data_IF_005576348303
#
_entry.id   IF_005576348303
#
_cell.length_a   1.000
_cell.length_b   1.000
_cell.length_c   1.000
_cell.angle_alpha   90.00
_cell.angle_beta   90.00
_cell.angle_gamma   90.00
#
_symmetry.space_group_name_H-M   'P 1'
#
loop_
_entity.id
_entity.type
_entity.pdbx_description
1 polymer ?
#
# COMPACT_ATOMS: atom_id res chain seq x y z
N UNK A 1 3.37 23.56 7.42
CA UNK A 1 4.86 23.31 8.00
C UNK A 1 5.64 22.69 7.30
N UNK A 2 6.96 23.27 7.46
CA UNK A 2 7.85 22.13 6.95
C UNK A 2 8.01 20.95 6.78
N UNK A 3 8.09 20.18 5.67
CA UNK A 3 8.00 18.26 5.88
C UNK A 3 8.89 17.92 6.83
N UNK A 4 9.11 17.24 7.73
CA UNK A 4 9.95 16.91 8.73
C UNK A 4 10.64 15.81 7.97
N UNK A 5 12.16 16.55 7.49
CA UNK A 5 13.13 15.94 6.92
C UNK A 5 13.18 14.54 6.92
N UNK A 6 12.23 13.92 5.73
CA UNK A 6 12.55 12.11 6.26
C UNK A 6 13.97 11.36 6.10
N UNK A 7 14.07 10.36 7.10
CA UNK A 7 15.25 10.01 7.59
C UNK A 7 15.88 9.63 6.65
N UNK A 8 17.06 9.49 6.89
CA UNK A 8 18.15 9.08 5.90
C UNK A 8 18.10 7.71 5.17
N UNK A 9 16.86 7.53 4.24
CA UNK A 9 16.71 5.77 3.86
C UNK A 9 17.00 5.56 2.51
N UNK A 10 17.49 4.43 2.17
CA UNK A 10 17.75 3.68 0.90
C UNK A 10 17.54 4.30 -0.36
N UNK A 11 15.93 3.93 -0.62
CA UNK A 11 14.93 3.73 -1.12
C UNK A 11 13.88 3.80 -0.96
N UNK A 12 12.69 3.97 -1.28
CA UNK A 12 11.08 3.98 -0.50
C UNK A 12 9.94 4.02 -1.69
N UNK A 13 9.63 2.66 -1.75
CA UNK A 13 8.65 2.28 -2.72
C UNK A 13 7.31 2.97 -1.80
N UNK A 14 6.20 3.46 -3.01
CA UNK A 14 5.08 3.67 -2.77
C UNK A 14 4.12 2.71 -3.66
N UNK A 15 3.34 1.85 -3.05
CA UNK A 15 2.17 1.43 -4.07
C UNK A 15 0.75 1.64 -3.74
N UNK A 16 0.23 2.05 -4.45
CA UNK A 16 -1.29 2.39 -4.46
C UNK A 16 -1.48 2.87 -5.83
N UNK A 17 -3.20 2.14 -6.02
CA UNK A 17 -3.58 2.55 -7.34
C UNK A 17 -4.00 4.12 -7.60
N UNK A 18 -3.98 4.83 -6.53
CA UNK A 18 -4.35 6.20 -6.99
C UNK A 18 -5.96 6.63 -6.83
N UNK A 19 -6.72 5.98 -7.36
CA UNK A 19 -8.06 5.45 -7.58
C UNK A 19 -8.78 4.64 -6.38
N UNK A 20 -8.67 5.21 -5.18
CA UNK A 20 -8.76 4.29 -4.09
C UNK A 20 -8.88 2.75 -3.81
N UNK A 21 -9.73 2.72 -2.77
CA UNK A 21 -9.48 1.02 -2.33
C UNK A 21 -10.45 0.16 -3.66
N UNK A 22 -9.99 -1.02 -3.32
CA UNK A 22 -10.69 -1.83 -4.67
C UNK A 22 -11.57 -2.46 -3.88
N UNK A 23 -12.13 -3.24 -4.72
CA UNK A 23 -13.82 -4.12 -3.80
C UNK A 23 -12.84 -5.74 -2.83
N UNK A 24 -13.34 -5.51 -1.70
CA UNK A 24 -13.05 -6.03 -0.29
C UNK A 24 -13.09 -8.00 -1.13
N UNK A 25 -12.34 -8.28 -0.33
CA UNK A 25 -12.65 -10.36 -0.59
C UNK A 25 -13.72 -10.06 -0.10
N UNK A 26 -15.03 -11.02 -0.92
CA UNK A 26 -16.40 -11.88 -0.66
C UNK A 26 -16.36 -12.30 0.65
N UNK A 27 -15.66 -12.89 1.56
CA UNK A 27 -15.64 -13.93 2.52
C UNK A 27 -15.70 -12.55 3.66
N UNK A 28 -14.67 -11.53 3.59
CA UNK A 28 -14.63 -10.57 4.10
C UNK A 28 -15.96 -9.29 4.74
N UNK A 29 -16.59 -8.97 5.82
CA UNK A 29 -17.73 -7.93 5.86
C UNK A 29 -17.16 -6.58 5.90
N UNK A 30 -17.66 -5.97 5.51
CA UNK A 30 -16.96 -4.40 5.23
C UNK A 30 -17.14 -3.67 6.83
N UNK A 31 -16.81 -3.32 7.52
CA UNK A 31 -16.76 -2.81 8.71
C UNK A 31 -17.26 -1.28 8.87
N UNK A 32 -16.49 -0.89 7.83
CA UNK A 32 -16.88 0.84 7.48
C UNK A 32 -17.50 1.64 5.96
N UNK A 33 -18.01 2.38 5.93
CA UNK A 33 -19.22 2.68 4.76
C UNK A 33 -18.19 3.39 3.88
N UNK A 34 -16.81 3.61 4.19
CA UNK A 34 -15.90 4.43 2.97
C UNK A 34 -14.97 3.19 2.36
N UNK A 35 -15.58 2.02 2.59
CA UNK A 35 -14.45 0.85 1.97
C UNK A 35 -15.50 0.05 1.06
N UNK A 36 -15.87 0.80 0.07
CA UNK A 36 -16.42 0.81 -1.15
C UNK A 36 -15.61 0.90 -2.25
N UNK A 37 -15.30 -0.13 -3.41
CA UNK A 37 -15.07 0.53 -4.43
C UNK A 37 -14.62 2.17 -4.72
N UNK A 38 -13.36 2.60 -4.76
CA UNK A 38 -13.08 4.02 -5.13
C UNK A 38 -13.11 5.01 -3.54
N UNK A 39 -13.54 4.39 -2.64
CA UNK A 39 -13.21 5.03 -1.15
C UNK A 39 -11.74 4.99 -1.25
N UNK A 40 -11.34 6.71 -0.25
CA UNK A 40 -10.11 7.18 -0.49
C UNK A 40 -9.41 7.11 -1.35
N UNK A 41 -9.41 7.73 -2.58
CA UNK A 41 -9.63 7.74 -3.64
C UNK A 41 -8.85 9.30 -3.51
N UNK A 42 -7.27 9.25 -3.95
CA UNK A 42 -6.28 10.82 -4.03
C UNK A 42 -6.70 11.44 -5.28
N UNK A 43 -7.57 10.69 -6.64
CA UNK A 43 -8.05 11.18 -7.72
C UNK A 43 -9.71 12.12 -7.17
N UNK A 44 -10.53 11.92 -6.37
CA UNK A 44 -11.74 12.45 -6.16
C UNK A 44 -10.74 13.26 -5.17
N UNK A 45 -10.05 13.59 -3.88
CA UNK A 45 -9.74 14.25 -2.66
C UNK A 45 -8.99 15.40 -4.02
N UNK A 46 -8.45 15.12 -4.93
CA UNK A 46 -7.62 16.02 -5.39
C UNK A 46 -8.58 16.78 -6.75
N UNK A 47 -9.57 16.72 -6.81
CA UNK A 47 -10.13 16.63 -8.09
C UNK A 47 -9.23 16.39 -9.36
N UNK A 48 -8.53 15.71 -9.79
CA UNK A 48 -7.96 15.33 -10.62
C UNK A 48 -7.75 13.67 -11.22
N UNK A 49 -8.42 13.89 -12.27
CA UNK A 49 -8.90 12.66 -13.00
C UNK A 49 -8.21 12.00 -14.05
N UNK A 50 -7.12 12.61 -14.36
CA UNK A 50 -5.77 12.44 -15.16
C UNK A 50 -5.09 11.69 -14.45
N UNK A 51 -4.47 10.54 -15.25
CA UNK A 51 -3.63 9.99 -14.22
C UNK A 51 -1.93 10.44 -14.33
N UNK A 52 -1.50 10.99 -15.13
CA UNK A 52 -0.17 11.15 -15.54
C UNK A 52 -0.36 12.93 -14.47
N UNK A 53 -1.35 13.90 -14.63
CA UNK A 53 -1.71 15.18 -14.02
C UNK A 53 -1.70 14.35 -12.45
N UNK A 54 -2.29 13.65 -11.89
CA UNK A 54 -2.44 13.17 -10.88
C UNK A 54 -1.40 12.87 -10.00
N UNK A 55 -0.64 12.00 -10.87
CA UNK A 55 0.74 11.30 -10.81
C UNK A 55 1.82 12.26 -10.42
N UNK A 56 1.79 13.41 -11.70
CA UNK A 56 2.64 14.61 -11.72
C UNK A 56 2.69 15.24 -10.27
N UNK A 57 1.99 15.92 -10.01
CA UNK A 57 1.09 16.62 -8.36
C UNK A 57 1.84 15.57 -7.14
N UNK A 58 1.66 14.69 -7.19
CA UNK A 58 1.30 14.10 -6.23
C UNK A 58 3.18 13.62 -5.87
N UNK A 59 4.16 13.56 -6.83
CA UNK A 59 5.72 13.45 -7.68
C UNK A 59 5.82 14.66 -6.62
N UNK A 60 5.79 16.27 -7.47
CA UNK A 60 6.01 17.24 -7.14
C UNK A 60 5.86 17.61 -5.97
N UNK A 61 4.22 17.29 -5.07
CA UNK A 61 4.81 17.27 -3.22
C UNK A 61 5.57 16.36 -2.72
N UNK A 62 5.78 15.14 -3.33
CA UNK A 62 6.86 14.33 -2.15
C UNK A 62 8.28 14.95 -2.48
N UNK A 63 8.98 15.23 -3.97
CA UNK A 63 9.77 16.13 -4.33
C UNK A 63 11.26 14.88 -3.57
N UNK A 64 10.98 13.89 -3.76
CA UNK A 64 12.32 13.24 -3.33
C UNK A 64 12.78 12.17 -3.98
N UNK A 65 13.95 12.41 -4.49
CA UNK A 65 14.79 11.43 -5.94
C UNK A 65 14.50 9.68 -5.43
N UNK A 66 14.68 9.75 -4.15
CA UNK A 66 15.04 7.53 -3.40
C UNK A 66 13.36 7.59 -3.83
N UNK A 67 12.51 7.85 -4.06
CA UNK A 67 11.07 7.31 -3.74
C UNK A 67 10.42 7.29 -5.02
N UNK A 68 9.87 6.32 -5.06
CA UNK A 68 9.47 5.17 -6.22
C UNK A 68 7.94 4.78 -6.28
N UNK A 69 7.01 5.35 -6.65
CA UNK A 69 5.57 5.24 -7.02
C UNK A 69 5.22 4.50 -7.52
N UNK A 70 4.67 3.12 -7.40
CA UNK A 70 3.97 1.96 -8.43
C UNK A 70 2.15 2.42 -8.85
N UNK A 71 2.06 2.90 -9.77
CA UNK A 71 0.61 3.23 -9.52
C UNK A 71 -0.14 2.02 -9.87
N UNK A 72 -1.39 1.07 -9.58
CA UNK A 72 -1.85 0.37 -9.88
C UNK A 72 -2.26 -0.39 -8.19
N UNK A 73 -3.77 -1.16 -8.21
CA UNK A 73 -4.19 -1.87 -7.29
C UNK A 73 -3.18 -3.19 -6.80
N UNK A 74 -3.07 -3.63 -6.11
CA UNK A 74 -1.71 -4.84 -5.51
C UNK A 74 -1.44 -5.99 -6.51
N UNK A 75 -3.15 -6.41 -7.09
CA UNK A 75 -3.29 -7.72 -7.92
C UNK A 75 -2.56 -7.28 -9.07
N UNK A 76 -2.49 -6.22 -9.96
CA UNK A 76 -2.06 -5.64 -10.67
C UNK A 76 -0.63 -5.39 -11.12
N UNK A 77 -0.22 -4.64 -9.97
CA UNK A 77 0.80 -3.98 -9.91
C UNK A 77 1.82 -4.94 -9.51
N UNK A 78 1.69 -5.63 -8.18
CA UNK A 78 2.96 -6.59 -7.85
C UNK A 78 3.43 -7.29 -8.41
N UNK A 79 2.54 -8.40 -9.31
CA UNK A 79 2.99 -9.37 -10.20
C UNK A 79 3.81 -8.90 -11.51
N UNK A 80 3.67 -7.41 -11.57
CA UNK A 80 4.92 -6.98 -12.68
C UNK A 80 5.93 -6.44 -12.29
N UNK A 81 6.07 -6.00 -11.03
CA UNK A 81 6.84 -5.59 -10.40
C UNK A 81 8.68 -6.25 -10.89
N UNK A 82 9.86 -5.78 -11.76
CA UNK A 82 10.63 -6.43 -11.75
C UNK A 82 11.77 -6.55 -10.12
N UNK A 83 11.79 -7.97 -9.98
CA UNK A 83 12.16 -7.99 -8.45
C UNK A 83 13.86 -7.74 -8.28
N UNK A 84 14.57 -8.20 -9.26
CA UNK A 84 16.26 -7.46 -9.04
C UNK A 84 16.27 -5.80 -9.14
N UNK A 85 14.88 -5.09 -9.35
CA UNK A 85 15.31 -3.69 -9.05
C UNK A 85 15.22 -3.27 -7.52
N UNK A 86 14.45 -4.27 -6.78
CA UNK A 86 13.56 -4.14 -5.36
C UNK A 86 14.32 -5.20 -4.82
N UNK A 87 14.89 -4.30 -3.72
CA UNK A 87 15.56 -4.98 -2.51
C UNK A 87 15.11 -5.19 -1.21
N UNK A 88 15.52 -6.89 -0.35
CA UNK A 88 14.59 -6.56 0.96
C UNK A 88 14.43 -5.45 2.09
N UNK A 89 13.32 -5.17 1.93
CA UNK A 89 12.88 -4.18 2.99
C UNK A 89 13.10 -4.03 4.02
N UNK A 90 13.69 -3.20 4.79
CA UNK A 90 13.66 -2.91 6.20
C UNK A 90 12.62 -3.05 6.90
N UNK A 91 11.80 -2.57 6.52
CA UNK A 91 10.49 -1.54 6.99
C UNK A 91 9.37 -2.11 5.73
N UNK A 92 8.28 -2.88 6.29
CA UNK A 92 6.89 -3.19 5.19
C UNK A 92 6.14 -2.07 6.13
N UNK A 93 5.45 -1.33 5.63
CA UNK A 93 4.31 -0.43 6.22
C UNK A 93 2.46 -0.89 5.71
N UNK A 94 2.00 -1.37 5.90
CA UNK A 94 0.69 -1.75 5.80
C UNK A 94 -0.45 -0.90 6.15
N UNK A 95 -0.78 -0.27 5.13
CA UNK A 95 -1.62 0.97 5.54
C UNK A 95 -2.49 0.78 4.25
N UNK A 96 -3.48 0.27 4.36
CA UNK A 96 -4.30 -0.32 2.74
C UNK A 96 -5.93 -0.37 3.22
N UNK A 97 -6.21 -0.47 4.79
CA UNK A 97 -7.78 -0.74 5.12
C UNK A 97 -7.83 -2.11 5.22
N UNK A 98 -8.20 -2.15 3.81
CA UNK A 98 -8.66 -4.00 3.62
C UNK A 98 -8.12 -4.92 3.38
N UNK A 99 -8.79 -6.14 3.95
CA UNK A 99 -8.66 -7.20 3.94
C UNK A 99 -7.69 -8.21 2.87
N UNK A 100 -8.73 -7.77 1.58
CA UNK A 100 -7.97 -8.19 0.40
C UNK A 100 -6.26 -7.82 0.13
N UNK A 101 -6.31 -5.85 0.45
CA UNK A 101 -5.14 -5.37 0.01
C UNK A 101 -4.04 -5.58 1.15
N UNK A 102 -4.49 -5.91 1.93
CA UNK A 102 -3.16 -6.56 3.23
C UNK A 102 -2.72 -7.75 2.72
N UNK A 103 -3.33 -8.79 2.26
CA UNK A 103 -2.99 -10.14 1.84
C UNK A 103 -2.62 -10.13 0.68
N UNK A 104 -2.82 -9.51 -0.20
CA UNK A 104 -2.01 -9.43 -1.39
C UNK A 104 -0.39 -8.43 -1.66
N UNK A 105 -0.45 -7.57 -0.34
CA UNK A 105 0.77 -7.38 -0.26
C UNK A 105 1.30 -7.83 0.26
N UNK A 106 1.17 -8.90 1.76
CA UNK A 106 1.80 -9.26 2.08
C UNK A 106 2.16 -11.25 1.29
N UNK A 107 1.48 -11.26 0.67
CA UNK A 107 1.54 -12.61 -0.32
C UNK A 107 2.72 -12.19 -0.87
N UNK A 108 2.71 -10.93 -1.82
CA UNK A 108 3.61 -11.07 -2.44
C UNK A 108 4.82 -10.88 -2.18
N UNK A 109 5.28 -9.86 -0.82
CA UNK A 109 6.18 -9.66 -0.09
C UNK A 109 7.31 -10.87 0.08
N UNK A 110 6.72 -12.06 1.06
CA UNK A 110 7.16 -12.97 1.64
C UNK A 110 7.04 -13.94 0.01
N UNK A 111 6.35 -14.39 -0.80
CA UNK A 111 6.28 -15.16 -1.99
C UNK A 111 7.17 -14.49 -2.86
N UNK A 112 7.75 -13.49 -3.20
CA UNK A 112 9.09 -13.34 -4.21
C UNK A 112 10.05 -13.19 -2.93
N UNK A 113 10.13 -13.72 -1.53
CA UNK A 113 11.46 -14.02 -1.32
C UNK A 113 12.07 -12.73 -0.37
N UNK A 114 11.34 -11.35 -0.89
CA UNK A 114 11.77 -10.14 -0.22
C UNK A 114 11.91 -10.30 1.35
N UNK A 115 11.09 -10.99 1.53
CA UNK A 115 11.06 -10.97 3.36
C UNK A 115 12.42 -11.49 3.68
N UNK A 116 12.89 -10.71 4.92
CA UNK A 116 14.33 -11.21 5.61
C UNK A 116 14.08 -11.16 7.03
N UNK A 117 14.74 -12.02 7.58
CA UNK A 117 15.09 -11.68 9.16
C UNK A 117 15.62 -10.34 9.55
N UNK A 118 14.75 -9.81 10.21
CA UNK A 118 15.22 -8.42 10.99
C UNK A 118 14.16 -7.61 10.11
N UNK A 119 13.31 -7.71 9.44
CA UNK A 119 12.50 -6.98 8.85
C UNK A 119 11.42 -6.21 9.70
N UNK A 120 10.84 -5.41 9.43
CA UNK A 120 9.78 -5.24 10.57
C UNK A 120 8.72 -5.35 9.73
N UNK A 121 7.54 -5.77 9.94
CA UNK A 121 6.14 -5.18 9.46
C UNK A 121 5.54 -4.63 10.13
N UNK A 122 4.82 -3.35 9.96
CA UNK A 122 3.78 -2.44 10.37
C UNK A 122 2.82 -2.35 9.69
N UNK A 123 1.25 -2.51 10.63
CA UNK A 123 0.41 -2.12 10.67
C UNK A 123 -0.52 -1.00 10.70
N UNK A 124 -1.12 -0.25 9.64
CA UNK A 124 -1.62 1.05 10.47
C UNK A 124 -3.12 0.46 10.91
N UNK A 125 -3.84 -0.46 10.89
CA UNK A 125 -5.28 -0.62 11.31
C UNK A 125 -5.55 -1.69 11.85
N UNK A 126 -4.58 -2.52 12.73
CA UNK A 126 -4.09 -3.84 13.53
C UNK A 126 -5.50 -3.41 14.81
N UNK A 127 -5.72 -2.43 14.95
CA UNK A 127 -6.82 -2.28 16.70
C UNK A 127 -7.83 -1.10 15.60
N UNK A 128 -7.82 -0.92 14.75
CA UNK A 128 -9.21 -0.19 14.25
C UNK A 128 -10.81 -0.56 14.44
N UNK A 129 -10.71 -0.30 15.34
CA UNK A 129 -12.22 -0.17 16.18
C UNK A 129 -13.45 -1.72 16.13
N UNK A 130 -12.38 -2.98 15.37
CA UNK A 130 -13.11 -4.29 14.66
C UNK A 130 -13.38 -4.06 13.33
N UNK A 131 -13.13 -2.84 12.95
CA UNK A 131 -13.46 -2.46 11.50
C UNK A 131 -12.30 -3.05 10.37
N UNK A 132 -10.98 -2.39 11.12
CA UNK A 132 -10.16 -3.34 10.43
C UNK A 132 -9.61 -4.22 9.35
N UNK A 133 -9.74 -4.45 8.35
CA UNK A 133 -9.25 -5.70 7.52
C UNK A 133 -8.02 -5.88 7.27
N UNK A 134 -7.12 -5.57 7.76
CA UNK A 134 -5.85 -5.49 7.94
C UNK A 134 -5.02 -7.20 8.69
N UNK A 135 -5.86 -6.94 9.92
CA UNK A 135 -5.69 -7.72 10.90
C UNK A 135 -6.04 -9.09 10.65
N UNK A 136 -7.06 -9.30 9.53
CA UNK A 136 -7.27 -10.50 8.98
C UNK A 136 -6.48 -10.98 8.10
N UNK A 137 -5.44 -10.38 7.77
CA UNK A 137 -4.16 -10.52 6.47
C UNK A 137 -3.37 -11.16 7.01
N UNK A 138 -3.14 -11.34 8.64
CA UNK A 138 -2.34 -12.49 9.14
C UNK A 138 -2.76 -13.55 9.78
N UNK A 139 -2.93 -14.65 8.63
CA UNK A 139 -3.55 -15.63 9.39
C UNK A 139 -1.64 -16.83 9.52
N UNK A 140 -2.07 -17.18 10.71
CA UNK A 140 -1.07 -18.62 11.26
C UNK A 140 -1.15 -19.67 10.19
N UNK A 141 -0.13 -19.51 9.61
CA UNK A 141 -0.20 -21.01 8.61
C UNK A 141 -0.35 -20.69 6.97
N UNK A 142 -0.07 -19.46 6.59
CA UNK A 142 -0.14 -19.11 5.14
C UNK A 142 1.59 -19.52 4.98
N UNK A 143 2.04 -19.33 4.74
CA UNK A 143 3.86 -18.88 4.85
C UNK A 143 4.50 -19.56 5.61
#
# INVERSE_FOLDING_TARGET
>A
AMAKKIPHFRRLWGFDSFQGVPEEDSSTELGHPTWRPGGWSPADALRTYDVDVLMSRIRNRINHTRVVLVPGFFNESLPKMDLRSVRPPLVVDVDCDLYISARQALDWVFGSGLACPGMLVRYDDWFDSGDGGEALGFHPGSW
#
